data_IF_093054178315
#
_entry.id   IF_093054178315
#
_cell.length_a   1.000
_cell.length_b   1.000
_cell.length_c   1.000
_cell.angle_alpha   90.00
_cell.angle_beta   90.00
_cell.angle_gamma   90.00
#
_symmetry.space_group_name_H-M   'P 1'
#
loop_
_entity.id
_entity.type
_entity.pdbx_description
1 polymer ?
#
# COMPACT_ATOMS: atom_id res chain seq x y z
N UNK A 1 8.88 79.16 35.45
CA UNK A 1 9.15 78.33 36.07
C UNK A 1 8.19 77.47 36.26
N UNK A 2 8.65 75.89 36.00
CA UNK A 2 7.76 74.82 36.00
C UNK A 2 6.77 74.47 37.14
N UNK A 3 5.22 74.02 37.02
CA UNK A 3 5.55 72.49 36.69
C UNK A 3 4.08 72.08 36.50
N UNK A 4 3.76 71.23 35.51
CA UNK A 4 2.61 70.34 35.25
C UNK A 4 2.83 69.12 35.55
N UNK A 5 1.68 68.80 36.49
CA UNK A 5 1.88 67.01 36.99
C UNK A 5 0.97 66.42 36.03
N UNK A 6 1.49 65.35 35.85
CA UNK A 6 0.53 64.24 35.06
C UNK A 6 -0.24 63.06 35.85
N UNK A 7 -1.33 63.26 35.79
CA UNK A 7 -2.53 62.06 36.19
C UNK A 7 -3.48 61.68 34.63
N UNK A 8 -3.04 60.62 34.41
CA UNK A 8 -3.26 59.27 33.82
C UNK A 8 -3.21 58.89 32.27
N UNK A 9 -2.52 58.06 32.45
CA UNK A 9 -1.87 56.39 31.84
C UNK A 9 -1.49 55.30 32.71
N UNK A 10 -2.37 55.07 33.63
CA UNK A 10 -2.45 54.11 34.30
C UNK A 10 -3.49 53.15 34.46
N UNK A 11 -4.52 53.63 33.96
CA UNK A 11 -6.03 52.60 33.48
C UNK A 11 -5.85 51.76 32.16
N UNK A 12 -5.20 52.03 31.00
CA UNK A 12 -5.49 51.32 29.65
C UNK A 12 -4.70 50.46 29.39
N UNK A 13 -3.96 50.10 30.26
CA UNK A 13 -2.71 48.87 30.40
C UNK A 13 -3.08 47.64 31.02
N UNK A 14 -3.84 47.74 32.15
CA UNK A 14 -4.33 46.94 32.40
C UNK A 14 -5.34 46.01 31.54
N UNK A 15 -6.19 46.52 31.20
CA UNK A 15 -7.70 45.59 30.56
C UNK A 15 -6.86 45.30 29.12
N UNK A 16 -5.99 45.64 28.53
CA UNK A 16 -5.51 44.77 27.35
C UNK A 16 -4.51 43.51 27.51
N UNK A 17 -3.87 43.71 28.36
CA UNK A 17 -3.14 42.51 29.18
C UNK A 17 -3.89 41.54 29.85
N UNK A 18 -5.15 41.76 30.45
CA UNK A 18 -6.03 40.73 30.67
C UNK A 18 -6.85 40.32 29.53
N UNK A 19 -7.30 41.34 28.49
CA UNK A 19 -8.23 40.23 27.72
C UNK A 19 -7.18 39.82 26.34
N UNK A 20 -6.25 39.61 26.25
CA UNK A 20 -4.86 39.11 25.76
C UNK A 20 -4.46 37.60 26.19
N UNK A 21 -4.41 37.83 27.88
CA UNK A 21 -4.43 36.64 28.14
C UNK A 21 -5.69 35.75 28.12
N UNK A 22 -6.64 36.15 28.15
CA UNK A 22 -8.12 35.31 28.45
C UNK A 22 -7.91 34.78 27.14
N UNK A 23 -7.72 35.54 26.11
CA UNK A 23 -8.09 34.32 24.26
C UNK A 23 -6.32 33.53 24.36
N UNK A 24 -5.66 33.81 24.87
CA UNK A 24 -4.42 33.13 24.35
C UNK A 24 -4.56 31.37 25.36
N UNK A 25 -5.32 31.75 26.67
CA UNK A 25 -5.53 30.68 27.15
C UNK A 25 -7.20 29.65 27.31
N UNK A 26 -7.69 30.42 26.34
CA UNK A 26 -9.13 30.08 25.38
C UNK A 26 -8.28 29.05 23.67
N UNK A 27 -6.89 30.11 23.35
CA UNK A 27 -6.98 28.97 21.97
C UNK A 27 -5.90 28.21 22.84
N UNK A 28 -4.92 27.72 23.76
CA UNK A 28 -4.34 27.05 24.60
C UNK A 28 -5.04 25.94 24.92
N UNK A 29 -6.60 26.22 25.43
CA UNK A 29 -7.28 25.35 25.93
C UNK A 29 -7.67 24.35 24.91
N UNK A 30 -8.15 25.69 23.74
CA UNK A 30 -8.79 25.39 22.36
C UNK A 30 -7.93 24.00 22.02
N UNK A 31 -6.27 24.38 21.83
CA UNK A 31 -5.28 23.76 20.82
C UNK A 31 -5.12 22.08 21.91
N UNK A 32 -5.29 22.39 23.45
CA UNK A 32 -5.35 21.33 24.24
C UNK A 32 -5.95 20.56 24.17
N UNK A 33 -7.67 21.11 23.72
CA UNK A 33 -8.99 19.89 23.36
C UNK A 33 -8.96 19.43 21.96
N UNK A 34 -8.07 20.31 21.00
CA UNK A 34 -7.65 19.89 19.53
C UNK A 34 -7.19 18.75 19.59
N UNK A 35 -5.55 18.74 21.04
CA UNK A 35 -4.51 18.07 20.86
C UNK A 35 -5.11 16.43 21.54
N UNK A 36 -6.05 16.80 22.25
CA UNK A 36 -6.96 15.73 23.07
C UNK A 36 -7.87 14.98 22.23
N UNK A 37 -8.50 15.91 21.10
CA UNK A 37 -9.58 15.08 20.04
C UNK A 37 -8.81 14.62 18.93
N UNK A 38 -8.00 15.20 18.97
CA UNK A 38 -6.01 14.03 17.90
C UNK A 38 -5.95 13.12 18.89
N UNK A 39 -5.46 13.19 19.75
CA UNK A 39 -5.47 12.07 20.98
C UNK A 39 -6.78 10.86 20.77
N UNK A 40 -7.55 11.14 21.00
CA UNK A 40 -8.79 10.12 21.22
C UNK A 40 -8.55 9.99 19.51
N UNK A 41 -7.69 8.84 19.18
CA UNK A 41 -8.14 7.85 18.18
C UNK A 41 -9.78 7.29 18.64
N UNK A 42 -10.39 7.78 17.70
CA UNK A 42 -11.77 6.79 17.85
C UNK A 42 -11.63 5.48 18.13
N UNK A 43 -11.31 4.71 19.01
CA UNK A 43 -11.33 3.68 19.36
C UNK A 43 -12.80 2.96 18.13
N UNK A 44 -12.54 2.44 17.28
CA UNK A 44 -12.91 2.01 16.49
C UNK A 44 -12.98 0.69 17.48
N UNK A 45 -14.53 0.62 18.37
CA UNK A 45 -14.96 -0.75 18.31
C UNK A 45 -15.68 -1.18 17.46
N UNK A 46 -14.84 -2.05 16.39
CA UNK A 46 -15.27 -2.96 15.71
C UNK A 46 -14.24 -4.08 15.45
N UNK A 47 -13.88 -4.96 16.50
CA UNK A 47 -13.49 -6.02 16.74
C UNK A 47 -13.67 -7.26 15.82
N UNK A 48 -14.87 -6.78 14.58
CA UNK A 48 -15.02 -7.82 13.84
C UNK A 48 -13.74 -7.31 12.66
N UNK A 49 -12.51 -8.33 12.50
CA UNK A 49 -11.83 -8.60 11.85
C UNK A 49 -12.17 -9.84 10.79
N UNK A 50 -12.94 -9.94 9.76
CA UNK A 50 -13.25 -10.89 8.64
C UNK A 50 -12.00 -12.15 8.07
N UNK A 51 -10.75 -11.79 8.93
CA UNK A 51 -9.86 -12.67 8.42
C UNK A 51 -9.73 -13.27 9.93
N UNK A 52 -10.31 -13.17 10.74
CA UNK A 52 -10.36 -13.99 12.04
C UNK A 52 -11.30 -15.05 12.30
N UNK A 53 -12.34 -14.91 11.28
CA UNK A 53 -13.75 -16.04 11.23
C UNK A 53 -12.89 -17.54 10.24
N UNK A 54 -12.65 -18.47 10.80
CA UNK A 54 -12.04 -19.63 9.88
C UNK A 54 -13.52 -20.25 9.65
N UNK A 55 -14.42 -19.70 10.15
CA UNK A 55 -15.99 -20.51 9.57
C UNK A 55 -16.49 -20.20 8.39
N UNK A 56 -15.85 -19.59 7.62
CA UNK A 56 -16.06 -19.09 6.33
C UNK A 56 -15.31 -18.92 5.17
N UNK A 57 -14.20 -19.82 5.49
CA UNK A 57 -13.71 -20.50 3.52
C UNK A 57 -12.52 -19.58 3.41
N UNK A 58 -12.02 -18.33 4.02
CA UNK A 58 -10.80 -17.79 3.56
C UNK A 58 -11.30 -16.47 2.80
N UNK A 59 -10.01 -15.49 2.77
CA UNK A 59 -10.36 -14.08 2.43
C UNK A 59 -11.17 -14.26 1.01
N UNK A 60 -12.33 -13.72 0.88
CA UNK A 60 -12.53 -13.65 -0.41
C UNK A 60 -12.05 -12.52 -1.31
N UNK A 61 -11.65 -12.53 -2.51
CA UNK A 61 -11.03 -11.81 -3.41
C UNK A 61 -11.96 -11.39 -4.72
N UNK A 62 -11.67 -9.98 -5.29
CA UNK A 62 -12.22 -9.68 -6.35
C UNK A 62 -10.88 -9.20 -7.18
N UNK A 63 -11.08 -9.20 -8.28
CA UNK A 63 -9.90 -8.45 -9.25
C UNK A 63 -10.74 -7.42 -9.57
N UNK A 64 -9.60 -6.06 -10.25
CA UNK A 64 -10.15 -5.16 -10.77
C UNK A 64 -9.16 -4.38 -11.79
N UNK A 65 -9.69 -4.14 -13.07
CA UNK A 65 -8.49 -3.24 -14.10
C UNK A 65 -9.80 -2.20 -15.02
N UNK A 66 -9.28 -0.88 -15.83
CA UNK A 66 -9.48 -0.83 -16.65
C UNK A 66 -9.07 -1.05 -17.83
N UNK A 67 -9.66 -0.28 -18.90
CA UNK A 67 -9.47 -0.91 -20.36
C UNK A 67 -9.97 0.92 -21.06
N UNK A 68 -9.12 2.47 -20.99
CA UNK A 68 -9.98 3.63 -21.50
C UNK A 68 -9.29 3.27 -22.72
N UNK A 69 -9.17 3.21 -23.47
CA UNK A 69 -9.10 3.08 -25.29
C UNK A 69 -10.85 3.66 -25.74
N UNK A 70 -11.01 4.77 -26.38
CA UNK A 70 -11.52 5.15 -27.14
C UNK A 70 -12.22 4.20 -28.55
N UNK A 71 -11.20 3.11 -28.90
CA UNK A 71 -11.36 1.97 -29.82
C UNK A 71 -11.23 0.95 -29.39
N UNK A 72 -11.97 -0.30 -29.53
CA UNK A 72 -11.73 -1.47 -29.20
C UNK A 72 -10.17 -2.12 -29.71
N UNK A 73 -9.59 -2.18 -28.32
CA UNK A 73 -8.00 -3.16 -28.67
C UNK A 73 -7.89 -4.42 -28.43
N UNK A 74 -7.89 -5.76 -29.63
CA UNK A 74 -7.71 -6.58 -29.05
C UNK A 74 -6.88 -7.41 -28.41
N UNK A 75 -5.63 -6.93 -28.35
CA UNK A 75 -4.60 -7.59 -27.16
C UNK A 75 -4.84 -7.16 -25.94
N UNK A 76 -5.24 -5.83 -25.65
CA UNK A 76 -5.84 -5.77 -23.84
C UNK A 76 -6.88 -6.43 -23.75
N UNK A 77 -8.13 -6.73 -24.68
CA UNK A 77 -9.10 -7.51 -24.37
C UNK A 77 -9.00 -8.63 -24.03
N UNK A 78 -7.67 -9.43 -24.87
CA UNK A 78 -7.50 -10.87 -24.96
C UNK A 78 -6.71 -10.66 -23.56
N UNK A 79 -5.63 -9.74 -23.17
CA UNK A 79 -5.32 -9.62 -21.64
C UNK A 79 -5.63 -9.85 -20.79
N UNK A 80 -6.77 -8.98 -20.46
CA UNK A 80 -8.26 -8.78 -19.71
C UNK A 80 -8.47 -10.16 -19.67
N UNK A 81 -8.83 -10.87 -20.53
CA UNK A 81 -9.48 -12.29 -21.00
C UNK A 81 -9.12 -12.99 -20.49
N UNK A 82 -7.55 -13.01 -20.11
CA UNK A 82 -6.22 -14.12 -19.53
C UNK A 82 -6.77 -13.64 -18.00
N UNK A 83 -6.82 -12.56 -17.20
CA UNK A 83 -7.63 -12.56 -16.15
C UNK A 83 -8.65 -13.32 -15.80
N UNK A 84 -9.78 -12.72 -16.50
CA UNK A 84 -11.47 -13.35 -16.43
C UNK A 84 -11.14 -14.98 -15.96
N UNK A 85 -10.38 -15.38 -17.10
CA UNK A 85 -10.26 -17.16 -17.16
C UNK A 85 -9.67 -17.59 -15.36
N UNK A 86 -8.59 -16.85 -15.54
CA UNK A 86 -7.92 -16.75 -13.99
C UNK A 86 -8.97 -16.75 -12.83
N UNK A 87 -10.04 -15.63 -12.87
CA UNK A 87 -10.90 -15.00 -12.08
C UNK A 87 -11.52 -16.28 -11.66
N UNK A 88 -12.35 -17.02 -13.06
CA UNK A 88 -13.06 -17.87 -13.32
C UNK A 88 -12.88 -18.92 -12.49
N UNK A 89 -11.75 -19.82 -13.08
CA UNK A 89 -10.98 -20.92 -12.13
C UNK A 89 -10.75 -20.96 -10.88
N UNK A 90 -11.00 -19.53 -9.81
CA UNK A 90 -10.47 -19.33 -8.38
C UNK A 90 -11.77 -19.16 -7.95
N UNK A 91 -12.76 -18.69 -8.48
CA UNK A 91 -14.17 -18.17 -7.86
C UNK A 91 -13.55 -16.52 -7.58
N UNK A 92 -12.74 -15.84 -8.55
CA UNK A 92 -12.66 -13.97 -8.18
C UNK A 92 -13.46 -13.18 -9.39
N UNK A 93 -14.22 -12.96 -8.96
CA UNK A 93 -15.14 -11.96 -9.67
C UNK A 93 -14.17 -10.92 -10.34
N UNK A 94 -14.14 -10.44 -11.77
CA UNK A 94 -13.39 -9.91 -12.59
C UNK A 94 -14.38 -8.33 -12.66
N UNK A 95 -13.49 -7.02 -12.63
CA UNK A 95 -14.54 -5.28 -12.77
C UNK A 95 -13.68 -5.25 -14.23
N UNK A 96 -14.28 -4.87 -14.78
CA UNK A 96 -13.45 -4.04 -16.29
C UNK A 96 -14.43 -2.71 -16.45
N UNK A 97 -13.55 -1.46 -15.90
CA UNK A 97 -14.22 -0.14 -16.08
C UNK A 97 -13.68 -0.12 -17.93
N UNK A 98 -14.67 -0.10 -18.97
CA UNK A 98 -14.19 0.40 -20.02
C UNK A 98 -14.73 1.78 -20.68
N UNK A 99 -14.90 2.61 -19.95
CA UNK A 99 -15.40 3.84 -20.30
C UNK A 99 -14.55 5.08 -19.33
N UNK A 100 -14.29 6.14 -19.80
CA UNK A 100 -13.98 7.18 -18.84
C UNK A 100 -14.80 7.06 -17.88
N UNK A 101 -14.71 7.81 -16.31
CA UNK A 101 -15.70 8.33 -15.64
C UNK A 101 -15.59 9.67 -15.57
N UNK A 102 -13.93 9.68 -15.48
CA UNK A 102 -13.31 11.62 -15.34
C UNK A 102 -13.12 11.93 -17.37
N UNK A 103 -13.33 12.86 -17.55
CA UNK A 103 -13.12 13.64 -18.70
C UNK A 103 -12.07 14.51 -18.17
N UNK A 104 -11.51 14.53 -19.15
CA UNK A 104 -9.92 14.83 -19.12
C UNK A 104 -8.78 15.16 -18.09
N UNK A 105 -9.10 13.93 -16.73
CA UNK A 105 -8.63 13.11 -16.26
C UNK A 105 -8.09 11.96 -15.83
N UNK A 106 -8.18 11.44 -17.35
CA UNK A 106 -8.73 10.42 -17.41
C UNK A 106 -7.27 9.00 -16.98
N UNK A 107 -6.22 9.73 -16.36
CA UNK A 107 -5.38 8.99 -15.52
C UNK A 107 -6.15 8.59 -14.25
N UNK A 108 -6.78 9.17 -13.52
CA UNK A 108 -6.88 9.24 -12.33
C UNK A 108 -8.65 8.37 -12.58
N UNK A 109 -9.07 7.33 -13.53
CA UNK A 109 -9.84 6.72 -13.21
C UNK A 109 -9.46 5.54 -12.41
N UNK A 110 -8.14 4.96 -12.34
CA UNK A 110 -8.11 3.80 -11.38
C UNK A 110 -8.41 3.84 -9.82
N UNK A 111 -7.91 5.12 -9.13
CA UNK A 111 -8.08 5.91 -7.99
C UNK A 111 -9.85 5.55 -7.66
N UNK A 112 -10.47 6.42 -8.79
CA UNK A 112 -11.68 6.63 -8.66
C UNK A 112 -12.64 5.80 -8.59
N UNK A 113 -12.37 4.38 -9.48
CA UNK A 113 -12.78 3.04 -9.46
C UNK A 113 -12.92 2.41 -8.60
N UNK A 114 -11.49 2.36 -8.22
CA UNK A 114 -11.72 1.28 -6.69
C UNK A 114 -11.78 2.37 -5.69
N UNK A 115 -12.21 3.05 -4.90
CA UNK A 115 -13.16 3.39 -4.58
C UNK A 115 -14.78 3.22 -4.50
N UNK A 116 -15.04 3.75 -5.85
CA UNK A 116 -16.49 2.93 -5.95
C UNK A 116 -16.82 1.65 -5.45
N UNK A 117 -15.45 0.17 -6.45
CA UNK A 117 -15.36 -1.06 -5.89
C UNK A 117 -15.62 -1.02 -4.23
N UNK A 118 -14.64 -0.10 -3.68
CA UNK A 118 -14.15 -0.48 -2.29
C UNK A 118 -15.71 -0.05 -1.45
N UNK A 119 -15.79 1.06 -1.45
CA UNK A 119 -17.48 1.27 -1.22
C UNK A 119 -18.81 0.48 -1.13
N UNK A 120 -18.68 0.29 -2.04
CA UNK A 120 -19.87 -1.07 -3.19
C UNK A 120 -19.63 -2.07 -2.06
N UNK A 121 -18.48 -2.50 -1.42
CA UNK A 121 -18.40 -3.45 -0.61
C UNK A 121 -18.37 -3.65 0.72
N UNK A 122 -18.19 -2.26 1.65
CA UNK A 122 -18.18 -2.39 2.67
C UNK A 122 -19.66 -2.06 2.89
N UNK A 123 -20.79 -1.28 2.07
CA UNK A 123 -22.03 -1.38 2.39
C UNK A 123 -22.58 -2.71 2.51
N UNK A 124 -21.89 -3.66 1.88
CA UNK A 124 -22.64 -5.66 2.28
C UNK A 124 -22.46 -5.36 3.72
N UNK A 125 -23.22 -6.58 3.90
CA UNK A 125 -23.31 -7.52 4.91
C UNK A 125 -21.44 -7.85 5.42
N UNK A 126 -20.84 -8.22 6.87
CA UNK A 126 -19.32 -7.94 6.81
C UNK A 126 -18.95 -10.17 6.17
N UNK A 127 -20.08 -11.14 5.93
CA UNK A 127 -19.57 -12.31 5.77
C UNK A 127 -19.90 -12.42 4.25
N UNK A 128 -20.69 -11.12 3.94
CA UNK A 128 -21.09 -11.56 2.12
C UNK A 128 -20.05 -10.11 1.26
N UNK A 129 -18.97 -9.18 1.66
CA UNK A 129 -17.83 -8.62 1.39
C UNK A 129 -17.32 -9.42 0.89
N UNK A 130 -16.45 -8.53 -0.50
CA UNK A 130 -14.20 -8.90 -0.52
C UNK A 130 -14.05 -8.70 0.88
N UNK A 131 -12.62 -9.09 1.00
CA UNK A 131 -11.81 -8.97 2.25
C UNK A 131 -11.04 -8.04 1.41
N UNK A 132 -10.77 -8.36 -0.37
CA UNK A 132 -9.42 -7.70 -1.07
C UNK A 132 -9.97 -7.49 -2.64
N UNK A 133 -9.81 -6.41 -2.85
CA UNK A 133 -9.49 -6.34 -4.63
C UNK A 133 -8.01 -6.56 -4.92
N UNK A 134 -8.03 -7.10 -5.74
CA UNK A 134 -6.94 -7.13 -6.36
C UNK A 134 -6.57 -6.27 -8.05
N UNK A 135 -5.92 -5.33 -8.16
CA UNK A 135 -6.12 -4.73 -9.32
C UNK A 135 -4.54 -5.08 -9.92
N UNK A 136 -5.16 -5.00 -11.65
CA UNK A 136 -4.11 -5.34 -12.49
C UNK A 136 -4.63 -4.29 -13.80
N UNK A 137 -3.34 -3.51 -14.32
CA UNK A 137 -3.03 -2.90 -15.28
C UNK A 137 -3.66 -4.02 -16.71
N UNK A 138 -4.33 -3.16 -17.82
CA UNK A 138 -4.93 -4.30 -18.80
C UNK A 138 -3.70 -4.73 -19.87
N UNK A 139 -2.71 -4.20 -19.70
CA UNK A 139 -0.78 -4.85 -19.74
C UNK A 139 -0.54 -6.12 -19.11
N UNK A 140 -0.74 -6.42 -18.57
CA UNK A 140 -0.49 -7.85 -17.88
C UNK A 140 -1.30 -8.87 -18.11
N UNK A 141 -0.36 -9.91 -18.46
CA UNK A 141 -1.19 -11.26 -18.95
C UNK A 141 -0.66 -12.74 -18.21
N UNK A 142 -1.81 -13.09 -17.81
CA UNK A 142 -1.56 -14.05 -16.93
C UNK A 142 -0.69 -15.55 -17.78
N UNK A 143 0.25 -15.93 -17.05
CA UNK A 143 1.12 -17.01 -17.45
C UNK A 143 0.50 -18.60 -17.31
N UNK A 144 0.64 -18.12 -15.69
CA UNK A 144 0.48 -19.63 -15.19
C UNK A 144 -1.07 -19.23 -14.47
N UNK A 145 -2.34 -19.92 -14.81
CA UNK A 145 -3.66 -19.81 -14.22
C UNK A 145 -3.56 -20.90 -12.74
N UNK A 146 -2.24 -21.35 -12.35
CA UNK A 146 -2.81 -22.10 -11.26
C UNK A 146 -2.44 -21.57 -10.00
N UNK A 147 -1.62 -20.80 -10.34
CA UNK A 147 -1.01 -19.61 -9.31
C UNK A 147 -2.38 -18.99 -8.31
N UNK A 148 -3.12 -19.19 -7.01
CA UNK A 148 -4.11 -18.46 -6.73
C UNK A 148 -3.67 -16.82 -6.33
N UNK A 149 -4.03 -15.83 -6.07
CA UNK A 149 -3.98 -14.39 -5.66
C UNK A 149 -3.95 -14.91 -4.09
N UNK A 150 -5.07 -15.66 -3.31
CA UNK A 150 -4.79 -15.59 -2.32
C UNK A 150 -3.91 -16.15 -1.77
N UNK A 151 -2.46 -16.79 -2.16
CA UNK A 151 -1.38 -16.94 -1.28
C UNK A 151 -0.29 -16.15 -0.98
N UNK A 152 -0.79 -14.78 -1.62
CA UNK A 152 0.32 -13.74 -1.09
C UNK A 152 -0.22 -12.43 -0.12
N UNK A 153 -1.86 -13.24 0.25
CA UNK A 153 -2.33 -12.20 1.21
C UNK A 153 -1.56 -12.01 2.59
N UNK A 154 -1.94 -11.76 3.32
CA UNK A 154 -1.07 -11.30 4.65
C UNK A 154 -1.73 -12.22 5.61
N UNK A 155 -1.03 -13.35 6.59
CA UNK A 155 -1.71 -13.88 7.42
C UNK A 155 -2.48 -13.58 8.18
N UNK A 156 -3.64 -13.53 8.95
CA UNK A 156 -4.39 -13.01 9.90
C UNK A 156 -4.20 -12.59 11.32
N UNK A 157 -2.77 -12.75 11.07
CA UNK A 157 -1.83 -12.15 12.62
C UNK A 157 -1.27 -11.26 12.32
N UNK A 158 -1.16 -10.63 10.69
CA UNK A 158 -1.04 -9.13 10.01
C UNK A 158 -2.15 -8.19 9.61
N UNK A 159 -3.10 -8.11 10.61
CA UNK A 159 -4.71 -7.87 10.37
C UNK A 159 -4.14 -5.62 10.36
N UNK A 160 -3.22 -5.51 10.18
CA UNK A 160 -3.12 -3.99 9.96
C UNK A 160 -2.72 -3.75 8.84
N UNK A 161 -2.59 -4.90 7.74
CA UNK A 161 -1.78 -4.68 6.08
C UNK A 161 -3.04 -4.84 5.36
N UNK A 162 -3.01 -3.41 4.67
CA UNK A 162 -4.27 -2.66 4.14
C UNK A 162 -4.11 -2.28 2.63
N UNK A 163 -2.58 -2.27 2.40
CA UNK A 163 -1.93 -2.52 0.90
C UNK A 163 -0.78 -3.06 0.80
N UNK A 164 -0.65 -4.41 -0.47
CA UNK A 164 0.04 -5.37 -0.95
C UNK A 164 0.48 -4.66 -1.82
N UNK A 165 1.93 -4.44 -2.16
CA UNK A 165 2.34 -3.65 -3.62
C UNK A 165 3.96 -4.39 -3.81
N UNK A 166 4.28 -3.71 -5.19
CA UNK A 166 5.72 -4.45 -5.44
C UNK A 166 6.68 -3.30 -5.61
N UNK A 167 8.20 -2.82 -5.43
CA UNK A 167 8.93 -2.19 -5.96
C UNK A 167 9.65 -1.94 -7.13
N UNK A 168 9.90 -0.99 -7.67
CA UNK A 168 10.44 -1.55 -9.02
C UNK A 168 11.64 0.16 -9.11
N UNK A 169 12.71 0.47 -9.74
CA UNK A 169 13.95 1.36 -9.78
C UNK A 169 13.11 2.92 -9.26
N UNK A 170 12.04 2.61 -9.62
CA UNK A 170 11.37 4.21 -9.25
C UNK A 170 10.42 4.18 -8.66
N UNK A 171 10.48 3.42 -7.05
CA UNK A 171 9.63 3.30 -5.75
C UNK A 171 8.56 2.17 -5.84
N UNK A 172 7.24 2.56 -6.01
CA UNK A 172 6.15 1.67 -6.38
C UNK A 172 6.01 1.68 -7.87
N UNK A 173 5.26 0.17 -7.91
CA UNK A 173 4.84 0.06 -9.34
C UNK A 173 2.92 -0.06 -9.35
N UNK A 174 2.22 0.41 -9.37
CA UNK A 174 1.07 0.22 -9.37
C UNK A 174 0.56 -0.41 -10.62
N UNK A 175 1.06 -1.12 -11.04
CA UNK A 175 0.84 -1.76 -12.02
C UNK A 175 -0.41 -3.40 -11.57
N UNK A 176 0.22 -4.14 -10.94
CA UNK A 176 -0.40 -5.39 -9.83
C UNK A 176 -0.29 -4.95 -8.49
N UNK A 177 -1.34 -4.68 -7.57
CA UNK A 177 -1.15 -4.36 -6.66
C UNK A 177 -2.60 -5.05 -5.31
N UNK A 178 -2.59 -5.45 -4.40
CA UNK A 178 -3.55 -5.86 -3.82
C UNK A 178 -4.09 -4.49 -2.36
N UNK A 179 -5.66 -4.49 -2.64
CA UNK A 179 -6.04 -3.53 -1.70
C UNK A 179 -6.78 -4.01 -0.52
N UNK A 180 -7.19 -3.86 0.70
CA UNK A 180 -7.40 -4.15 0.85
C UNK A 180 -9.12 -3.90 1.39
N UNK A 181 -10.53 -4.16 1.86
CA UNK A 181 -11.45 -3.66 1.71
C UNK A 181 -11.79 -3.01 3.50
N UNK A 182 -11.13 -2.03 3.09
CA UNK A 182 -10.81 -1.45 4.49
C UNK A 182 -11.04 0.70 4.44
N UNK A 183 -11.82 1.07 5.71
CA UNK A 183 -11.62 2.52 5.75
C UNK A 183 -10.26 3.36 5.48
N UNK A 184 -9.39 2.57 5.82
CA UNK A 184 -8.13 2.67 5.63
C UNK A 184 -7.62 2.86 4.00
N UNK A 185 -8.24 2.09 2.81
CA UNK A 185 -8.11 2.15 1.62
C UNK A 185 -8.99 3.30 0.95
N UNK A 186 -10.09 3.36 1.58
CA UNK A 186 -10.81 4.96 0.77
C UNK A 186 -10.47 5.98 1.13
N UNK A 187 -9.78 6.19 2.58
CA UNK A 187 -8.88 6.94 2.67
C UNK A 187 -7.61 7.75 2.55
N UNK A 188 -6.61 6.51 2.05
CA UNK A 188 -5.98 6.85 1.06
C UNK A 188 -6.08 6.85 -0.30
N UNK A 189 -7.01 6.49 -0.61
CA UNK A 189 -7.25 6.22 -2.32
C UNK A 189 -8.01 8.02 -2.33
N UNK A 190 -9.07 8.50 -1.45
CA UNK A 190 -9.32 9.82 -1.36
C UNK A 190 -8.12 11.14 -0.82
N UNK A 191 -6.83 10.69 -0.31
CA UNK A 191 -6.09 11.17 -0.37
C UNK A 191 -5.16 11.72 -1.46
N UNK A 192 -4.98 10.30 -1.99
CA UNK A 192 -4.11 10.46 -3.60
C UNK A 192 -4.80 10.73 -4.49
N UNK A 193 -6.45 11.05 -4.72
CA UNK A 193 -7.45 11.52 -5.63
C UNK A 193 -6.97 13.56 -5.42
N UNK A 194 -6.42 13.77 -4.19
CA UNK A 194 -7.11 14.68 -3.64
C UNK A 194 -5.43 15.54 -3.68
N UNK A 195 -4.59 15.02 -4.48
CA UNK A 195 -3.00 15.64 -4.24
C UNK A 195 -2.65 16.66 -5.45
N UNK A 196 -3.28 16.57 -6.79
CA UNK A 196 -3.38 17.29 -7.28
C UNK A 196 -3.83 19.22 -7.55
N UNK A 197 -5.16 18.61 -6.65
CA UNK A 197 -5.80 20.32 -6.57
C UNK A 197 -5.29 20.75 -5.17
N UNK A 198 -4.80 19.79 -3.86
CA UNK A 198 -4.62 20.12 -2.68
C UNK A 198 -2.85 20.68 -2.51
N UNK A 199 -2.31 20.12 -3.53
CA UNK A 199 -0.91 19.93 -3.82
C UNK A 199 -0.04 19.99 -4.58
N UNK A 200 -0.43 21.36 -5.26
CA UNK A 200 -0.36 21.40 -6.91
C UNK A 200 1.60 21.59 -7.23
N UNK A 201 2.42 21.95 -6.05
CA UNK A 201 3.81 21.81 -5.72
C UNK A 201 4.11 19.89 -5.75
N UNK A 202 3.56 19.20 -5.76
CA UNK A 202 4.09 18.10 -5.45
C UNK A 202 4.49 17.56 -6.80
N UNK A 203 5.39 17.37 -7.51
CA UNK A 203 5.31 16.72 -9.08
C UNK A 203 4.76 15.30 -8.86
N UNK A 204 3.98 15.10 -10.01
CA UNK A 204 3.26 14.08 -10.37
C UNK A 204 3.68 13.59 -11.58
N UNK A 205 4.56 12.37 -11.80
CA UNK A 205 5.80 11.90 -12.44
C UNK A 205 4.84 11.03 -13.49
N UNK A 206 4.24 9.95 -12.88
CA UNK A 206 3.27 8.96 -12.63
C UNK A 206 1.84 9.33 -12.36
N UNK A 207 1.21 10.11 -12.62
CA UNK A 207 -0.42 9.96 -12.14
C UNK A 207 -0.58 9.55 -11.33
N UNK A 208 -1.65 8.26 -11.21
CA UNK A 208 -2.37 7.83 -10.25
C UNK A 208 -1.11 7.20 -9.27
N UNK A 209 0.06 6.41 -10.08
CA UNK A 209 0.78 5.75 -8.92
C UNK A 209 1.91 6.54 -7.80
N UNK A 210 2.49 7.83 -8.82
CA UNK A 210 3.02 8.95 -7.85
C UNK A 210 1.73 9.56 -6.89
N UNK A 211 0.88 9.75 -7.41
CA UNK A 211 -0.31 10.04 -6.19
C UNK A 211 -0.57 9.40 -5.23
N UNK A 212 -0.31 8.35 -5.70
CA UNK A 212 -0.88 7.32 -4.64
C UNK A 212 0.51 6.61 -3.08
N UNK A 213 1.79 6.98 -4.38
CA UNK A 213 3.00 6.75 -3.60
C UNK A 213 3.06 7.84 -2.59
N UNK A 214 2.66 9.15 -2.99
CA UNK A 214 2.83 10.49 -1.98
C UNK A 214 1.66 10.11 -1.08
N UNK A 215 0.55 9.63 -1.15
CA UNK A 215 -0.48 9.71 0.00
C UNK A 215 -0.03 8.49 0.58
N UNK A 216 0.33 7.15 0.49
CA UNK A 216 0.37 6.19 1.04
C UNK A 216 1.80 6.19 1.97
N UNK A 217 2.82 7.09 1.74
CA UNK A 217 3.89 7.26 2.28
C UNK A 217 4.16 7.90 3.89
N UNK A 218 2.83 8.69 4.01
CA UNK A 218 2.70 9.39 4.82
C UNK A 218 2.67 8.77 6.40
N UNK A 219 3.28 9.24 7.71
CA UNK A 219 2.88 8.67 8.47
C UNK A 219 1.55 7.65 8.87
N UNK A 220 0.52 8.28 8.33
CA UNK A 220 -1.02 7.85 8.56
C UNK A 220 -1.09 7.02 8.68
N UNK A 221 -0.57 6.67 7.04
CA UNK A 221 -0.84 5.45 5.91
C UNK A 221 -0.03 4.31 6.39
N UNK A 222 1.64 4.81 5.97
CA UNK A 222 2.67 3.90 5.51
C UNK A 222 2.73 2.37 6.58
N UNK A 223 2.50 2.33 7.69
CA UNK A 223 2.74 1.52 8.84
C UNK A 223 1.58 0.09 7.62
N UNK A 224 0.93 0.33 7.05
CA UNK A 224 -0.34 -0.74 6.60
C UNK A 224 0.21 -1.14 5.17
N UNK A 225 1.04 -0.81 4.66
CA UNK A 225 1.69 -1.04 3.29
C UNK A 225 2.85 -2.49 3.78
N UNK A 226 2.96 -3.57 2.72
CA UNK A 226 3.82 -4.22 2.54
C UNK A 226 4.09 -4.70 1.23
N UNK A 227 5.59 -4.90 1.06
CA UNK A 227 6.28 -4.32 -0.19
C UNK A 227 6.84 -5.91 -0.27
N UNK A 228 5.83 -7.44 -1.49
CA UNK A 228 6.23 -8.25 -1.69
C UNK A 228 7.38 -8.17 -3.14
N UNK A 229 8.17 -9.17 -3.65
CA UNK A 229 8.70 -9.16 -4.58
C UNK A 229 8.48 -8.87 -5.84
N UNK A 230 8.42 -8.20 -6.96
CA UNK A 230 8.28 -7.70 -8.21
C UNK A 230 8.25 -9.30 -9.25
N UNK A 231 8.97 -9.77 -8.93
CA UNK A 231 8.61 -10.69 -9.83
C UNK A 231 8.02 -11.78 -9.78
N UNK A 232 6.75 -11.67 -8.14
CA UNK A 232 5.71 -12.81 -8.23
C UNK A 232 4.63 -12.82 -9.05
N UNK A 233 4.67 -11.49 -9.22
CA UNK A 233 3.06 -10.92 -9.67
C UNK A 233 2.63 -9.39 -10.58
N UNK A 234 4.17 -9.03 -10.59
CA UNK A 234 3.90 -7.55 -11.46
C UNK A 234 5.44 -7.37 -12.23
N UNK A 235 5.97 -8.53 -12.44
CA UNK A 235 7.25 -8.84 -13.32
C UNK A 235 7.30 -8.05 -15.02
N UNK A 236 8.38 -7.44 -14.73
CA UNK A 236 8.31 -6.81 -15.89
C UNK A 236 8.61 -7.23 -17.46
N UNK A 237 8.36 -7.16 -18.24
CA UNK A 237 8.86 -7.70 -20.14
C UNK A 237 9.96 -6.71 -20.48
N UNK A 238 11.41 -6.96 -20.00
CA UNK A 238 12.24 -5.70 -20.15
C UNK A 238 12.24 -5.52 -21.50
N UNK A 239 12.77 -4.53 -22.01
CA UNK A 239 12.90 -4.10 -23.13
C UNK A 239 14.34 -4.78 -23.99
N UNK A 240 14.69 -5.34 -24.82
CA UNK A 240 15.51 -5.92 -25.42
C UNK A 240 16.74 -4.97 -25.21
N UNK A 241 16.87 -3.23 -25.36
CA UNK A 241 17.76 -2.75 -25.29
C UNK A 241 18.25 -2.22 -23.84
N UNK A 242 18.10 -2.57 -22.61
CA UNK A 242 18.86 -2.49 -21.91
C UNK A 242 19.26 -4.04 -21.02
N UNK A 243 19.00 -5.20 -21.26
CA UNK A 243 19.37 -6.48 -20.77
C UNK A 243 19.80 -7.30 -22.25
N UNK A 244 21.16 -7.63 -22.35
CA UNK A 244 21.49 -8.79 -23.45
C UNK A 244 20.93 -9.48 -23.61
N UNK A 245 20.74 -10.21 -22.72
CA UNK A 245 19.42 -11.47 -22.50
C UNK A 245 18.27 -11.17 -21.95
N UNK A 246 17.36 -12.48 -22.52
CA UNK A 246 16.21 -12.37 -22.17
C UNK A 246 15.29 -11.73 -20.90
N UNK A 247 14.09 -11.40 -20.97
CA UNK A 247 13.18 -11.18 -19.44
C UNK A 247 13.46 -12.60 -18.99
N UNK A 248 13.74 -12.74 -17.86
CA UNK A 248 13.75 -14.16 -17.01
C UNK A 248 12.46 -14.29 -16.73
N UNK A 249 11.46 -14.76 -17.84
CA UNK A 249 10.04 -15.14 -17.39
C UNK A 249 10.27 -16.68 -17.49
N UNK A 250 10.31 -17.66 -16.76
CA UNK A 250 10.16 -18.78 -16.60
C UNK A 250 8.64 -19.86 -16.77
N UNK A 251 8.61 -20.65 -17.59
CA UNK A 251 7.40 -21.61 -16.65
C UNK A 251 7.47 -21.87 -15.34
N UNK A 252 5.73 -21.69 -15.12
CA UNK A 252 5.59 -21.62 -13.72
C UNK A 252 5.46 -19.94 -13.24
N UNK A 253 5.88 -19.08 -13.50
CA UNK A 253 5.91 -17.88 -13.40
C UNK A 253 4.21 -17.46 -13.59
N UNK A 254 3.82 -16.69 -12.34
CA UNK A 254 2.19 -16.32 -12.89
C UNK A 254 2.17 -15.23 -13.70
N UNK A 255 2.63 -14.17 -13.92
CA UNK A 255 2.08 -13.42 -15.14
C UNK A 255 3.50 -12.42 -15.43
N UNK A 256 2.96 -11.64 -16.57
CA UNK A 256 4.25 -10.42 -16.93
C UNK A 256 3.39 -9.38 -17.28
N UNK A 257 4.07 -8.72 -16.82
CA UNK A 257 3.63 -6.39 -17.02
C UNK A 257 4.21 -6.25 -18.39
N UNK A 258 3.66 -5.46 -19.18
CA UNK A 258 4.32 -4.28 -20.15
C UNK A 258 4.31 -3.40 -20.30
N UNK A 259 4.88 -3.10 -19.16
CA UNK A 259 5.20 -1.51 -18.13
C UNK A 259 6.04 -1.04 -19.02
N UNK A 260 5.55 0.68 -19.85
CA UNK A 260 6.57 1.29 -20.17
C UNK A 260 6.32 1.64 -21.73
N UNK A 261 6.15 0.65 -22.44
CA UNK A 261 5.95 0.33 -23.66
C UNK A 261 5.64 0.54 -24.99
N UNK A 262 4.91 1.83 -24.65
CA UNK A 262 3.67 2.39 -24.93
C UNK A 262 3.08 2.38 -26.53
N UNK A 263 4.68 2.48 -27.42
CA UNK A 263 4.74 2.69 -28.73
C UNK A 263 4.83 0.95 -29.25
N UNK A 264 5.17 0.35 -28.77
CA UNK A 264 5.72 -1.37 -29.20
C UNK A 264 4.71 -2.29 -28.40
N UNK A 265 3.61 -1.88 -27.45
CA UNK A 265 3.07 -2.67 -26.54
C UNK A 265 2.44 -3.59 -26.95
N UNK A 266 1.41 -3.16 -27.93
CA UNK A 266 0.78 -4.37 -28.92
C UNK A 266 1.11 -5.46 -29.59
N UNK A 267 2.39 -4.62 -30.26
CA UNK A 267 3.37 -5.75 -30.93
C UNK A 267 3.78 -6.68 -30.04
N UNK A 268 3.85 -6.31 -28.84
CA UNK A 268 4.97 -7.12 -28.24
C UNK A 268 3.99 -8.38 -27.12
N UNK A 269 2.79 -7.51 -26.60
CA UNK A 269 1.69 -8.78 -26.00
C UNK A 269 1.01 -9.65 -26.83
N UNK A 270 0.38 -9.73 -28.46
CA UNK A 270 0.41 -10.05 -29.60
C UNK A 270 0.98 -11.86 -29.30
N UNK A 271 2.19 -11.43 -29.43
CA UNK A 271 2.93 -13.08 -29.46
C UNK A 271 3.07 -13.50 -28.12
N UNK A 272 3.01 -12.81 -27.08
CA UNK A 272 2.67 -13.46 -26.26
C UNK A 272 1.34 -13.93 -25.48
N UNK A 273 0.67 -13.64 -26.26
CA UNK A 273 -0.91 -14.08 -25.82
C UNK A 273 -1.04 -15.26 -26.92
N UNK A 274 -0.54 -15.55 -28.18
CA UNK A 274 -0.33 -16.43 -28.71
C UNK A 274 -0.07 -17.67 -27.91
N UNK A 275 1.27 -17.10 -28.11
CA UNK A 275 2.03 -18.53 -26.73
C UNK A 275 1.72 -19.11 -25.45
N UNK A 276 0.76 -18.17 -24.61
CA UNK A 276 0.24 -18.33 -23.52
C UNK A 276 -0.96 -19.08 -24.34
N UNK A 277 -1.72 -18.87 -25.13
CA UNK A 277 -3.13 -19.30 -25.59
C UNK A 277 -2.94 -20.87 -26.75
N UNK A 278 -2.00 -20.91 -27.05
CA UNK A 278 -1.26 -22.21 -27.77
C UNK A 278 -0.47 -23.18 -27.29
N UNK A 279 0.16 -22.81 -26.33
CA UNK A 279 1.33 -23.55 -25.60
C UNK A 279 0.74 -23.81 -24.30
N UNK A 280 -0.19 -23.32 -23.33
CA UNK A 280 -0.53 -23.39 -22.11
C UNK A 280 -0.32 -24.51 -21.28
N UNK A 281 -0.07 -25.65 -21.95
CA UNK A 281 0.73 -26.50 -21.06
C UNK A 281 2.52 -26.43 -20.63
N UNK A 282 3.02 -25.60 -21.80
CA UNK A 282 4.49 -25.66 -21.26
C UNK A 282 4.65 -23.87 -19.89
N UNK A 283 4.07 -23.87 -19.85
CA UNK A 283 3.70 -22.11 -19.09
C UNK A 283 2.99 -22.90 -17.50
N UNK A 284 2.00 -23.56 -17.49
CA UNK A 284 1.24 -24.00 -16.28
C UNK A 284 1.98 -24.68 -15.46
N UNK A 285 2.33 -24.52 -14.09
CA UNK A 285 2.37 -25.32 -13.18
C UNK A 285 1.50 -25.36 -12.37
N UNK A 286 1.17 -26.52 -11.77
CA UNK A 286 0.42 -26.13 -10.56
C UNK A 286 1.14 -25.70 -9.24
N UNK A 287 1.00 -24.72 -8.63
CA UNK A 287 1.66 -24.65 -7.67
C UNK A 287 2.14 -24.52 -6.39
N UNK A 288 2.12 -26.24 -6.44
CA UNK A 288 2.54 -26.88 -5.21
C UNK A 288 3.97 -27.34 -6.11
N UNK A 289 3.72 -27.78 -7.11
CA UNK A 289 5.55 -27.74 -8.00
C UNK A 289 6.16 -26.40 -8.27
N UNK A 290 5.72 -24.61 -8.25
CA UNK A 290 6.46 -23.70 -8.25
C UNK A 290 7.17 -23.42 -6.66
N UNK A 291 7.73 -22.27 -6.37
CA UNK A 291 8.25 -21.95 -5.03
C UNK A 291 7.55 -21.03 -4.17
N UNK A 292 6.37 -20.39 -4.90
CA UNK A 292 5.72 -19.61 -4.32
C UNK A 292 5.05 -20.13 -2.88
N UNK A 293 4.48 -20.94 -2.82
CA UNK A 293 4.39 -21.26 -1.37
C UNK A 293 5.16 -21.49 -0.42
N UNK A 294 6.13 -21.88 -0.71
CA UNK A 294 7.30 -21.83 0.47
C UNK A 294 8.15 -20.23 0.27
N UNK A 295 8.23 -19.41 -0.44
CA UNK A 295 8.59 -18.06 -0.74
C UNK A 295 7.79 -17.36 -0.22
N UNK A 296 6.03 -16.96 -0.03
CA UNK A 296 5.07 -16.36 0.45
C UNK A 296 5.18 -16.55 1.94
N UNK A 297 5.79 -18.11 1.95
CA UNK A 297 5.35 -18.22 3.87
C UNK A 297 6.59 -17.70 4.52
N UNK A 298 7.65 -17.88 3.77
CA UNK A 298 8.90 -17.29 4.41
C UNK A 298 8.80 -16.03 4.44
N UNK A 299 8.49 -15.37 3.22
CA UNK A 299 7.99 -13.73 3.53
C UNK A 299 7.01 -13.54 4.64
N UNK A 300 5.99 -13.47 4.80
CA UNK A 300 5.30 -13.23 5.60
C UNK A 300 5.68 -13.71 7.09
N UNK A 301 6.38 -14.92 7.57
CA UNK A 301 7.11 -15.21 8.60
C UNK A 301 8.05 -14.32 9.06
N UNK A 302 9.02 -13.97 7.99
CA UNK A 302 9.79 -12.83 8.24
C UNK A 302 9.57 -11.16 8.46
N UNK A 303 8.66 -10.96 7.79
CA UNK A 303 7.65 -10.06 8.07
C UNK A 303 7.12 -9.72 9.46
N UNK A 304 6.38 -10.54 9.90
CA UNK A 304 5.50 -10.73 11.05
C UNK A 304 6.84 -10.66 12.56
N UNK A 305 8.11 -11.25 12.01
CA UNK A 305 9.09 -11.80 12.97
C UNK A 305 9.59 -9.68 13.56
N UNK A 306 9.82 -9.69 12.13
CA UNK A 306 10.37 -8.16 11.91
C UNK A 306 9.43 -6.70 12.61
N UNK A 307 7.97 -6.80 12.36
CA UNK A 307 6.73 -6.46 13.26
C UNK A 307 6.86 -6.03 14.57
N UNK A 308 6.66 -7.23 14.80
CA UNK A 308 6.89 -8.06 16.06
C UNK A 308 7.86 -7.21 17.23
N UNK A 309 8.97 -7.17 16.61
CA UNK A 309 10.47 -6.58 16.90
C UNK A 309 9.95 -5.54 17.15
N UNK A 310 9.95 -4.82 15.43
CA UNK A 310 9.21 -2.92 16.17
C UNK A 310 8.32 -2.84 16.81
N UNK A 311 7.32 -3.62 17.21
CA UNK A 311 6.49 -3.35 18.43
C UNK A 311 7.05 -3.48 19.84
N UNK A 312 7.59 -4.09 19.89
CA UNK A 312 8.37 -4.38 21.05
C UNK A 312 9.33 -3.33 21.52
N UNK A 313 9.72 -2.98 20.68
CA UNK A 313 11.09 -1.67 21.01
C UNK A 313 10.36 -0.49 20.74
N UNK A 314 9.32 -0.07 20.00
CA UNK A 314 8.49 1.16 20.63
C UNK A 314 7.64 0.93 22.06
N UNK A 315 7.04 -0.36 22.65
CA UNK A 315 6.73 -0.12 23.65
C UNK A 315 7.81 0.33 24.94
N UNK A 316 9.41 -0.59 24.80
CA UNK A 316 10.21 -0.39 25.49
C UNK A 316 10.59 0.95 25.27
N UNK A 317 10.70 1.75 24.41
CA UNK A 317 10.96 2.99 24.28
C UNK A 317 10.09 4.07 24.81
N UNK A 318 8.96 3.95 24.72
CA UNK A 318 7.56 4.63 25.21
C UNK A 318 7.44 4.51 27.02
N UNK A 319 8.15 3.39 27.57
CA UNK A 319 8.24 3.49 28.91
C UNK A 319 9.24 4.24 29.57
N UNK A 320 9.82 4.76 28.93
CA UNK A 320 10.75 5.55 30.03
C UNK A 320 12.36 5.81 29.65
N UNK A 321 13.28 6.51 28.86
CA UNK A 321 13.19 8.38 29.63
C UNK A 321 14.35 8.39 30.80
N UNK A 322 14.12 6.61 31.41
CA UNK A 322 15.35 7.12 32.62
C UNK A 322 16.21 5.74 32.64
N UNK A 323 16.89 4.96 31.54
CA UNK A 323 17.66 4.29 31.32
C UNK A 323 18.57 4.44 30.49
N UNK A 324 19.44 5.59 30.41
CA UNK A 324 19.86 6.22 29.89
C UNK A 324 21.66 5.74 29.33
N UNK A 325 21.64 4.32 28.71
CA UNK A 325 23.04 4.52 27.51
C UNK A 325 22.65 3.52 26.65
N UNK A 326 21.15 2.89 26.73
CA UNK A 326 21.08 1.76 25.71
C UNK A 326 20.21 2.48 24.17
N UNK A 327 19.50 3.79 24.57
CA UNK A 327 18.39 3.88 24.03
C UNK A 327 18.69 4.29 22.25
N UNK A 328 19.98 4.79 22.28
CA UNK A 328 20.47 4.99 21.10
C UNK A 328 20.86 4.09 20.13
N UNK A 329 21.03 2.92 20.70
CA UNK A 329 21.20 1.79 19.97
C UNK A 329 20.14 1.19 19.72
N UNK A 330 19.04 1.50 20.35
CA UNK A 330 17.65 0.74 20.07
C UNK A 330 16.84 1.17 19.07
N UNK A 331 17.24 2.87 19.05
CA UNK A 331 16.75 4.45 18.01
C UNK A 331 17.09 3.55 16.76
N UNK A 332 18.58 3.81 16.47
CA UNK A 332 18.76 3.35 15.57
C UNK A 332 19.13 1.90 14.66
N UNK A 333 18.59 1.01 15.56
CA UNK A 333 18.30 -0.51 15.33
C UNK A 333 16.94 -0.40 14.81
N UNK A 334 16.17 0.60 15.49
CA UNK A 334 14.83 0.48 15.09
C UNK A 334 14.63 1.07 13.76
N UNK A 335 15.17 2.38 13.34
CA UNK A 335 15.12 3.24 12.36
C UNK A 335 15.44 2.63 10.57
N UNK A 336 16.98 1.64 11.24
CA UNK A 336 17.24 0.62 10.27
C UNK A 336 16.59 -0.52 10.18
N UNK A 337 15.33 -0.65 11.07
CA UNK A 337 14.65 -2.12 10.78
C UNK A 337 13.31 -1.34 9.75
N UNK A 338 12.70 -0.35 10.04
CA UNK A 338 11.76 0.52 9.86
C UNK A 338 12.20 0.91 8.07
N UNK A 339 13.41 1.49 8.32
CA UNK A 339 13.88 1.50 6.56
C UNK A 339 13.66 0.49 5.74
N UNK A 340 14.59 -0.89 6.27
CA UNK A 340 14.50 -1.93 5.59
C UNK A 340 13.03 -2.63 4.88
N UNK A 341 12.06 -2.51 6.20
CA UNK A 341 10.69 -2.78 5.78
C UNK A 341 10.26 -2.25 4.70
N UNK A 342 10.49 -0.78 4.40
CA UNK A 342 9.93 0.05 3.32
C UNK A 342 10.76 -0.05 2.33
N UNK A 343 11.97 0.18 2.21
CA UNK A 343 12.88 0.33 1.16
C UNK A 343 13.55 -0.96 0.51
N UNK A 344 13.41 -2.26 1.03
CA UNK A 344 13.90 -3.43 0.61
C UNK A 344 13.40 -4.63 1.51
N UNK A 345 12.01 -4.70 0.88
CA UNK A 345 11.15 -5.73 2.03
C UNK A 345 11.36 -7.20 1.24
N UNK A 346 11.64 -7.14 0.28
CA UNK A 346 11.92 -8.34 -0.95
C UNK A 346 13.60 -8.64 -0.29
N UNK A 347 14.05 -8.44 0.22
CA UNK A 347 15.29 -8.50 0.74
C UNK A 347 15.39 -9.71 1.98
N UNK A 348 15.05 -10.74 2.21
CA UNK A 348 15.04 -11.49 3.29
C UNK A 348 15.88 -11.31 4.11
N UNK A 349 16.90 -11.75 4.13
CA UNK A 349 18.51 -11.90 4.47
C UNK A 349 18.34 -10.58 4.95
N UNK A 350 18.66 -9.29 4.56
CA UNK A 350 18.37 -7.99 5.19
C UNK A 350 17.47 -7.57 5.96
N UNK A 351 16.26 -7.91 6.36
CA UNK A 351 15.53 -7.66 6.95
C UNK A 351 15.42 -8.84 8.29
N UNK A 352 16.11 -10.45 8.07
CA UNK A 352 15.85 -10.72 9.05
C UNK A 352 17.17 -10.34 10.35
N UNK A 353 18.22 -10.24 9.22
CA UNK A 353 19.66 -9.67 10.55
C UNK A 353 18.93 -8.65 11.26
N UNK A 354 18.25 -7.42 10.72
CA UNK A 354 17.82 -6.19 11.32
C UNK A 354 17.19 -6.33 12.07
N UNK A 355 15.92 -7.21 12.06
CA UNK A 355 15.28 -8.04 13.07
C UNK A 355 16.16 -8.32 14.17
N UNK A 356 16.98 -9.18 13.75
CA UNK A 356 17.97 -9.85 15.10
C UNK A 356 18.72 -8.45 15.77
N UNK A 357 19.55 -7.74 14.89
CA UNK A 357 19.91 -6.18 15.78
C UNK A 357 18.83 -5.75 16.49
N UNK A 358 18.33 -5.44 16.10
CA UNK A 358 17.07 -4.63 16.93
C UNK A 358 16.82 -5.63 18.07
N UNK A 359 16.63 -7.02 17.84
CA UNK A 359 16.41 -8.37 19.17
C UNK A 359 17.45 -7.92 20.36
N UNK A 360 18.65 -7.90 19.95
CA UNK A 360 20.46 -7.76 20.37
C UNK A 360 19.93 -6.33 21.33
N UNK A 361 19.63 -5.73 20.60
CA UNK A 361 19.77 -4.14 21.01
C UNK A 361 18.91 -4.05 22.26
N UNK A 362 17.79 -4.60 22.14
CA UNK A 362 16.58 -4.43 22.98
C UNK A 362 16.88 -5.34 24.36
N UNK A 363 17.80 -6.70 24.43
CA UNK A 363 18.04 -7.58 25.10
C UNK A 363 19.11 -6.57 25.94
N UNK A 364 20.21 -5.93 25.35
CA UNK A 364 21.52 -5.42 25.77
C UNK A 364 20.62 -3.94 26.75
N UNK A 365 19.58 -3.68 26.37
CA UNK A 365 18.80 -2.20 27.01
C UNK A 365 17.97 -2.49 28.84
N UNK A 366 17.41 -3.82 28.40
CA UNK A 366 16.81 -4.33 29.69
C UNK A 366 17.66 -4.80 31.00
N UNK A 367 19.25 -4.54 30.58
CA UNK A 367 20.44 -5.24 31.58
C UNK A 367 21.14 -4.24 31.89
#
# INVERSE_FOLDING_TARGET
MHIHSPRSQKAFLGSASVFTLIVFFLFARHFHALSAFTRHSFQTSSTYDPLTDPSEGGPRVQQATTTLHDEYDPAFERAIKSHIKHGEAWGYPTHVLRHSMLDGNSQFNKISYLQMLLLSEMVKPYGQRAGWIVWFDADTIILNPKVPWTIFLPPTTLPNIHLIASKNWDGFNSGVFFLRVHEWSVKMLADAQAIPSLRPEITIKWADQSAMLESFSRPQFRDAVAYQPLHWYNAFQLQKSLVKDKPDVHPGDMLIHFAGLMKDKRAIMGPWLDKVENTADQWTVPVENTTYLRDVQEYWDTYAQAKNTLNRANDTLALGSSVVESTQAVEDAYASLQDMIWTAADNLEGMQSRTQSLGDALEQAVR
#
